data_IF_661132772041
#
_entry.id   IF_661132772041
#
_cell.length_a   1.000
_cell.length_b   1.000
_cell.length_c   1.000
_cell.angle_alpha   90.00
_cell.angle_beta   90.00
_cell.angle_gamma   90.00
#
_symmetry.space_group_name_H-M   'P 1'
#
loop_
_entity.id
_entity.type
_entity.pdbx_description
1 polymer ?
#
# COMPACT_ATOMS: atom_id res chain seq x y z
N UNK A 1 -18.34 18.61 -18.19
CA UNK A 1 -17.66 19.31 -16.72
C UNK A 1 -16.05 19.16 -17.36
N UNK A 2 -14.91 20.19 -16.74
CA UNK A 2 -13.33 20.15 -17.23
C UNK A 2 -12.61 18.96 -16.00
N UNK A 3 -12.27 18.30 -16.94
CA UNK A 3 -11.43 17.08 -15.94
C UNK A 3 -10.07 17.29 -16.66
N UNK A 4 -8.84 17.27 -15.04
CA UNK A 4 -8.17 17.92 -15.00
C UNK A 4 -7.30 16.61 -14.94
N UNK A 5 -6.49 15.92 -15.94
CA UNK A 5 -5.72 14.72 -15.12
C UNK A 5 -3.59 14.87 -15.23
N UNK A 6 -3.43 14.42 -14.09
CA UNK A 6 -2.27 14.87 -13.63
C UNK A 6 -1.20 13.20 -14.07
N UNK A 7 -0.05 12.92 -14.35
CA UNK A 7 0.38 11.93 -15.25
C UNK A 7 -0.42 11.69 -16.67
N UNK A 8 0.32 11.31 -17.75
CA UNK A 8 0.14 11.44 -19.15
C UNK A 8 -0.31 9.90 -19.33
N UNK A 9 -2.06 10.03 -19.43
CA UNK A 9 -2.61 8.85 -19.86
C UNK A 9 -2.38 8.34 -21.23
N UNK A 10 -1.43 8.56 -22.05
CA UNK A 10 -1.22 8.78 -23.07
C UNK A 10 -1.97 7.69 -24.00
N UNK A 11 -1.31 6.57 -23.16
CA UNK A 11 -2.50 5.48 -24.26
C UNK A 11 -3.62 5.40 -24.13
N UNK A 12 -4.53 5.94 -23.37
CA UNK A 12 -6.13 5.80 -23.03
C UNK A 12 -7.10 7.32 -23.07
N UNK A 13 -5.55 8.56 -23.49
CA UNK A 13 -6.44 9.85 -23.75
C UNK A 13 -7.42 10.00 -24.92
N UNK A 14 -7.34 9.13 -25.79
CA UNK A 14 -8.12 9.09 -27.11
C UNK A 14 -9.22 8.49 -26.62
N UNK A 15 -9.34 6.99 -26.39
CA UNK A 15 -10.65 6.69 -25.51
C UNK A 15 -11.48 7.23 -24.39
N UNK A 16 -10.60 7.88 -23.74
CA UNK A 16 -11.55 9.23 -22.82
C UNK A 16 -12.15 10.07 -23.65
N UNK A 17 -11.85 10.56 -25.03
CA UNK A 17 -12.49 11.82 -25.52
C UNK A 17 -13.19 11.07 -26.64
N UNK A 18 -13.49 9.52 -27.03
CA UNK A 18 -14.32 9.00 -27.24
C UNK A 18 -15.90 8.87 -26.65
N UNK A 19 -14.91 8.28 -25.59
CA UNK A 19 -16.11 7.97 -24.14
C UNK A 19 -17.14 8.56 -23.79
N UNK A 20 -16.59 9.99 -23.27
CA UNK A 20 -16.74 11.54 -22.79
C UNK A 20 -16.19 12.75 -23.29
N UNK A 21 -17.18 12.53 -25.01
CA UNK A 21 -17.08 13.34 -25.91
C UNK A 21 -17.72 15.20 -25.92
N UNK A 22 -18.50 15.08 -24.36
CA UNK A 22 -18.80 16.42 -24.46
C UNK A 22 -18.03 16.79 -23.40
N UNK A 23 -17.18 16.06 -22.32
CA UNK A 23 -15.85 16.70 -21.38
C UNK A 23 -14.75 17.03 -21.85
N UNK A 24 -14.47 18.40 -21.18
CA UNK A 24 -13.16 18.87 -21.47
C UNK A 24 -12.25 17.97 -20.90
N UNK A 25 -11.23 17.62 -21.40
CA UNK A 25 -10.34 17.05 -20.86
C UNK A 25 -8.65 17.49 -21.07
N UNK A 26 -7.88 18.07 -20.09
CA UNK A 26 -6.60 18.59 -20.09
C UNK A 26 -5.67 17.56 -19.75
N UNK A 27 -4.42 17.71 -19.96
CA UNK A 27 -3.56 16.60 -19.29
C UNK A 27 -1.86 17.73 -19.07
N UNK A 28 -1.76 17.45 -17.43
CA UNK A 28 -0.19 18.25 -17.13
C UNK A 28 0.36 16.82 -16.39
N UNK A 29 1.88 16.91 -16.57
CA UNK A 29 2.99 16.25 -16.04
C UNK A 29 3.36 16.30 -14.39
N UNK A 30 2.70 17.81 -14.13
CA UNK A 30 2.97 17.99 -13.00
C UNK A 30 1.59 18.96 -12.31
N UNK A 31 1.29 19.48 -10.95
CA UNK A 31 0.95 19.95 -10.34
C UNK A 31 0.76 21.72 -10.77
N UNK A 32 2.32 21.93 -10.68
CA UNK A 32 2.73 23.22 -10.62
C UNK A 32 2.88 23.67 -12.27
N UNK A 33 2.39 22.88 -13.45
CA UNK A 33 2.22 23.06 -14.17
C UNK A 33 1.11 23.32 -14.97
N UNK A 34 -0.10 22.90 -14.22
CA UNK A 34 -1.04 23.72 -14.27
C UNK A 34 -1.41 25.46 -14.49
N UNK A 35 -2.52 25.66 -15.59
CA UNK A 35 -2.44 26.89 -15.42
C UNK A 35 -3.33 27.38 -14.57
N UNK A 36 -3.43 28.74 -13.82
CA UNK A 36 -4.39 29.08 -12.85
C UNK A 36 -5.64 29.45 -13.02
N UNK A 37 -5.70 29.65 -14.53
CA UNK A 37 -7.52 29.74 -15.25
C UNK A 37 -7.92 27.88 -15.12
N UNK A 38 -7.41 27.01 -15.26
CA UNK A 38 -7.39 25.69 -15.51
C UNK A 38 -7.75 24.99 -13.75
N UNK A 39 -6.74 25.66 -13.11
CA UNK A 39 -6.98 25.08 -11.56
C UNK A 39 -8.87 25.92 -11.01
N UNK A 40 -9.01 27.24 -11.20
CA UNK A 40 -9.86 27.97 -11.32
C UNK A 40 -11.73 27.32 -11.68
N UNK A 41 -11.12 26.42 -13.06
CA UNK A 41 -12.61 25.79 -13.74
C UNK A 41 -12.54 24.46 -13.61
N UNK A 42 -11.74 23.71 -13.20
CA UNK A 42 -11.96 22.15 -13.63
C UNK A 42 -12.92 22.08 -12.11
N UNK A 43 -13.56 21.20 -12.51
CA UNK A 43 -14.69 20.20 -11.82
C UNK A 43 -14.15 18.76 -11.12
N UNK A 44 -12.86 18.07 -11.93
CA UNK A 44 -12.20 16.98 -11.22
C UNK A 44 -10.73 17.49 -11.80
N UNK A 45 -10.20 16.60 -10.53
CA UNK A 45 -8.81 16.40 -10.69
C UNK A 45 -8.31 15.08 -10.81
N UNK A 46 -7.28 14.14 -11.54
CA UNK A 46 -7.26 12.98 -11.46
C UNK A 46 -5.94 13.14 -11.36
N UNK A 47 -5.11 11.89 -10.87
CA UNK A 47 -3.64 11.51 -10.65
C UNK A 47 -2.72 12.50 -9.73
N UNK A 48 -1.70 11.76 -9.14
CA UNK A 48 -0.62 12.20 -8.24
C UNK A 48 0.43 12.68 -8.11
N UNK A 49 -0.12 13.90 -7.37
CA UNK A 49 1.47 14.63 -7.44
C UNK A 49 1.67 15.18 -5.72
N UNK A 50 2.48 15.39 -5.23
CA UNK A 50 3.00 15.81 -4.25
C UNK A 50 2.55 17.10 -4.00
N UNK A 51 2.49 18.00 -4.67
CA UNK A 51 2.41 19.59 -4.66
C UNK A 51 0.65 20.01 -4.71
N UNK A 52 -0.14 18.72 -4.46
CA UNK A 52 -1.13 19.31 -4.25
C UNK A 52 -1.34 19.17 -2.32
N UNK A 53 -1.06 20.63 -2.20
CA UNK A 53 -1.50 20.62 -1.02
C UNK A 53 -2.86 21.99 -0.82
N UNK A 54 -2.96 22.62 0.74
CA UNK A 54 -4.48 23.84 0.73
C UNK A 54 -4.07 24.66 0.02
N UNK A 55 -2.70 25.38 -0.48
CA UNK A 55 -2.45 26.23 -1.42
C UNK A 55 -3.48 26.01 -2.54
N UNK A 56 -2.87 24.40 -2.78
CA UNK A 56 -3.04 24.62 -4.23
C UNK A 56 -4.46 24.16 -4.50
N UNK A 57 -5.43 23.71 -3.69
CA UNK A 57 -6.82 23.51 -3.20
C UNK A 57 -7.78 24.86 -3.49
N UNK A 58 -7.17 25.38 -2.63
CA UNK A 58 -7.64 26.80 -2.62
C UNK A 58 -8.18 27.61 -4.02
N UNK A 59 -7.07 27.58 -4.85
CA UNK A 59 -7.37 27.75 -6.24
C UNK A 59 -8.36 26.92 -6.79
N UNK A 60 -8.88 26.10 -6.60
CA UNK A 60 -9.78 25.23 -7.67
C UNK A 60 -10.72 25.03 -6.82
N UNK A 61 -11.44 26.09 -7.63
CA UNK A 61 -13.19 27.33 -6.80
C UNK A 61 -14.17 25.98 -7.43
N UNK A 62 -13.99 25.30 -8.47
CA UNK A 62 -15.40 24.48 -8.83
C UNK A 62 -14.74 23.21 -8.59
N UNK A 63 -13.70 22.56 -8.13
CA UNK A 63 -13.55 21.40 -8.00
C UNK A 63 -14.09 20.62 -6.96
N UNK A 64 -15.19 19.55 -7.26
CA UNK A 64 -16.27 18.91 -6.92
C UNK A 64 -15.08 17.11 -6.67
N UNK A 65 -14.12 16.99 -7.36
CA UNK A 65 -14.24 15.46 -7.01
C UNK A 65 -12.55 15.42 -7.35
N UNK A 66 -11.86 14.79 -6.53
CA UNK A 66 -10.67 14.38 -6.68
C UNK A 66 -9.94 13.06 -6.55
N UNK A 67 -9.81 12.38 -8.11
CA UNK A 67 -9.56 10.71 -8.19
C UNK A 67 -7.93 10.75 -7.58
N UNK A 68 -7.59 10.23 -6.51
CA UNK A 68 -6.47 9.92 -6.16
C UNK A 68 -5.49 8.68 -6.53
N UNK A 69 -4.57 9.00 -7.88
CA UNK A 69 -4.02 7.35 -8.11
C UNK A 69 -3.24 7.28 -7.02
N UNK A 70 -2.99 7.13 -5.67
CA UNK A 70 -2.27 6.87 -4.55
C UNK A 70 -2.63 5.86 -3.79
N UNK A 71 -2.86 5.48 -2.76
CA UNK A 71 -3.56 4.38 -2.07
C UNK A 71 -3.19 5.48 -0.72
N UNK A 72 -2.35 5.75 -0.61
CA UNK A 72 -2.15 7.15 1.41
C UNK A 72 -2.74 8.38 0.70
N UNK A 73 -3.38 9.27 1.28
CA UNK A 73 -3.82 10.06 1.13
C UNK A 73 -3.23 11.24 2.34
N UNK A 74 -2.12 10.78 2.92
CA UNK A 74 -1.71 11.46 4.54
C UNK A 74 -1.22 12.79 3.98
N UNK A 75 -0.81 13.29 2.65
CA UNK A 75 -0.06 14.43 1.93
C UNK A 75 -1.18 15.50 1.97
N UNK A 76 -2.79 14.98 1.65
CA UNK A 76 -3.51 16.09 1.07
C UNK A 76 -4.61 16.07 2.68
N UNK A 77 -4.92 17.93 2.14
CA UNK A 77 -5.76 18.39 2.85
C UNK A 77 -6.71 17.92 3.29
N UNK A 78 -7.12 16.82 4.05
CA UNK A 78 -7.77 16.19 4.55
C UNK A 78 -9.69 16.59 4.58
N UNK A 79 -8.98 17.71 5.96
CA UNK A 79 -9.70 18.26 6.80
C UNK A 79 -10.52 19.41 6.00
N UNK A 80 -9.95 20.10 5.22
CA UNK A 80 -10.29 21.17 3.97
C UNK A 80 -11.25 20.38 2.47
N UNK A 81 -10.81 19.62 2.32
CA UNK A 81 -11.66 18.69 1.10
C UNK A 81 -12.66 18.09 1.89
N UNK A 82 -12.68 17.73 3.22
CA UNK A 82 -14.29 17.46 4.02
C UNK A 82 -14.84 19.03 3.66
N UNK A 83 -14.45 20.32 4.53
CA UNK A 83 -15.19 21.62 4.71
C UNK A 83 -15.91 21.88 3.24
N UNK A 84 -14.75 21.67 2.01
CA UNK A 84 -15.37 22.15 0.92
C UNK A 84 -16.68 21.47 0.06
N UNK A 85 -16.97 20.22 0.58
CA UNK A 85 -17.72 18.71 -0.05
C UNK A 85 -16.98 18.48 -1.42
N UNK A 86 -15.66 18.26 -1.32
CA UNK A 86 -15.13 17.63 -2.39
C UNK A 86 -14.63 15.76 -2.31
N UNK A 87 -15.82 15.33 -2.91
CA UNK A 87 -15.55 13.97 -3.35
C UNK A 87 -14.03 13.50 -3.25
N UNK A 88 -13.51 12.24 -2.13
CA UNK A 88 -12.12 12.34 -2.74
C UNK A 88 -12.23 10.68 -2.40
N UNK A 89 -11.65 10.24 -3.76
CA UNK A 89 -11.65 8.67 -3.95
C UNK A 89 -10.06 8.41 -4.32
N UNK A 90 -9.90 7.18 -3.75
CA UNK A 90 -8.40 6.43 -3.36
C UNK A 90 -7.91 5.37 -4.37
N UNK A 91 -6.87 5.23 -4.65
CA UNK A 91 -6.49 3.43 -5.32
C UNK A 91 -6.15 2.63 -4.52
N UNK A 92 -7.32 2.41 -3.43
CA UNK A 92 -6.95 1.43 -2.31
C UNK A 92 -6.82 0.23 -2.99
N UNK A 93 -6.47 -1.13 -2.67
CA UNK A 93 -6.22 -2.21 -3.10
C UNK A 93 -5.64 -2.59 -4.58
N UNK A 94 -5.32 -1.64 -5.40
CA UNK A 94 -4.95 -1.29 -6.86
C UNK A 94 -3.50 -2.46 -6.91
N UNK A 95 -3.00 -1.73 -5.82
CA UNK A 95 -1.05 -2.47 -5.44
C UNK A 95 -1.62 -4.03 -4.30
N UNK A 96 -2.89 -4.28 -4.32
CA UNK A 96 -2.84 -5.69 -3.72
C UNK A 96 -1.59 -6.83 -4.31
N UNK A 97 -1.95 -7.16 -5.16
CA UNK A 97 -1.54 -8.22 -6.17
C UNK A 97 0.74 -7.90 -5.57
N UNK A 98 1.11 -6.90 -6.21
CA UNK A 98 1.96 -6.95 -6.48
C UNK A 98 3.18 -6.69 -5.00
N UNK A 99 2.32 -5.89 -3.93
CA UNK A 99 2.78 -6.21 -3.07
C UNK A 99 2.84 -7.19 -2.24
N UNK A 100 1.73 -7.66 -2.30
CA UNK A 100 1.93 -9.46 -1.90
C UNK A 100 2.82 -10.25 -2.60
N UNK A 101 2.88 -9.67 -3.70
CA UNK A 101 4.02 -11.03 -4.17
C UNK A 101 5.45 -10.61 -3.57
N UNK A 102 6.01 -8.66 -3.64
CA UNK A 102 7.02 -8.93 -2.94
C UNK A 102 7.25 -9.23 -1.41
N UNK A 103 6.17 -9.33 -0.53
CA UNK A 103 6.31 -9.99 0.79
C UNK A 103 6.53 -11.32 0.79
N UNK A 104 5.35 -12.44 0.15
CA UNK A 104 6.45 -13.30 -0.45
C UNK A 104 7.76 -13.67 -0.74
N UNK A 105 8.06 -12.87 -1.45
CA UNK A 105 9.56 -12.73 -2.18
C UNK A 105 10.43 -12.44 -1.04
N UNK A 106 10.25 -11.77 0.15
CA UNK A 106 11.42 -11.09 1.11
C UNK A 106 10.95 -12.59 2.03
N UNK A 107 9.63 -13.39 2.52
CA UNK A 107 10.18 -14.37 3.23
C UNK A 107 10.64 -15.76 2.62
N UNK A 108 10.65 -15.55 1.71
CA UNK A 108 10.86 -16.45 0.64
C UNK A 108 12.35 -16.21 0.35
N UNK A 109 13.06 -15.32 0.04
CA UNK A 109 14.77 -14.85 -0.30
C UNK A 109 15.17 -15.06 1.22
N UNK A 110 14.98 -15.23 2.63
CA UNK A 110 15.05 -15.74 3.97
C UNK A 110 15.41 -16.79 3.96
N UNK A 111 14.04 -17.58 4.62
CA UNK A 111 13.61 -18.80 4.37
C UNK A 111 14.85 -19.77 3.48
N UNK A 112 15.00 -19.29 2.44
CA UNK A 112 15.97 -20.60 1.64
C UNK A 112 16.90 -19.65 1.51
N UNK A 113 17.95 -19.00 2.04
CA UNK A 113 19.11 -18.51 2.66
C UNK A 113 19.53 -18.26 0.82
N UNK A 114 18.61 -17.56 -0.16
CA UNK A 114 19.13 -16.87 -1.46
C UNK A 114 20.02 -15.88 -1.06
N UNK A 115 20.20 -14.92 -0.20
CA UNK A 115 21.56 -14.04 -0.31
C UNK A 115 22.73 -15.25 -0.28
N UNK A 116 23.01 -16.15 0.53
CA UNK A 116 23.87 -17.32 0.87
C UNK A 116 23.95 -18.13 -0.49
N UNK A 117 22.90 -18.45 -0.98
CA UNK A 117 23.37 -19.36 -2.17
C UNK A 117 23.66 -18.25 -3.13
N UNK A 118 23.50 -17.40 -3.66
CA UNK A 118 23.78 -16.20 -4.48
C UNK A 118 25.59 -15.88 -4.40
N UNK A 119 25.63 -15.26 -3.36
CA UNK A 119 27.16 -15.44 -3.01
C UNK A 119 27.93 -16.78 -3.38
N UNK A 120 27.70 -17.72 -2.51
CA UNK A 120 28.13 -19.13 -3.41
C UNK A 120 28.42 -19.35 -4.83
N UNK A 121 27.25 -19.16 -5.23
CA UNK A 121 27.33 -19.19 -6.90
C UNK A 121 28.38 -18.01 -7.51
N UNK A 122 28.39 -16.67 -6.90
CA UNK A 122 29.55 -16.05 -7.73
C UNK A 122 30.57 -16.64 -7.32
N UNK A 123 31.34 -17.05 -6.22
CA UNK A 123 32.33 -18.14 -5.70
C UNK A 123 32.70 -19.15 -6.54
N UNK A 124 31.63 -19.70 -7.15
CA UNK A 124 31.87 -21.29 -7.81
C UNK A 124 31.85 -22.24 -6.74
N UNK A 125 31.22 -22.22 -4.63
CA UNK A 125 31.29 -22.62 -4.25
C UNK A 125 30.02 -23.59 -3.78
N UNK A 126 29.86 -24.94 -4.20
CA UNK A 126 28.78 -25.61 -3.90
C UNK A 126 28.82 -25.82 -2.39
N UNK A 127 28.33 -25.89 -1.54
CA UNK A 127 27.59 -25.83 -0.54
C UNK A 127 26.13 -26.68 -0.18
N UNK A 128 26.11 -28.18 -0.07
CA UNK A 128 24.52 -29.10 0.28
C UNK A 128 24.72 -29.06 1.77
N UNK A 129 25.25 -28.45 2.52
CA UNK A 129 24.59 -28.14 3.76
C UNK A 129 23.95 -27.17 4.07
N UNK A 130 23.81 -25.75 3.18
CA UNK A 130 22.58 -24.55 3.34
C UNK A 130 21.06 -25.13 2.53
N UNK A 131 20.93 -25.20 3.96
CA UNK A 131 19.42 -26.25 3.47
C UNK A 131 18.41 -24.45 4.07
N UNK A 132 17.97 -24.33 3.24
CA UNK A 132 16.23 -23.23 4.10
C UNK A 132 15.40 -23.91 4.55
N UNK A 133 14.61 -23.43 5.31
CA UNK A 133 13.45 -24.07 6.16
C UNK A 133 12.21 -24.04 5.37
N UNK A 134 11.32 -24.69 5.88
CA UNK A 134 10.29 -25.09 5.36
C UNK A 134 9.27 -24.15 6.08
N UNK A 135 7.81 -23.40 4.61
CA UNK A 135 6.97 -22.58 5.48
C UNK A 135 5.43 -23.19 5.88
N UNK A 136 5.74 -24.43 5.50
CA UNK A 136 4.40 -25.27 5.91
C UNK A 136 3.78 -25.31 7.66
N UNK A 137 5.28 -24.74 8.70
CA UNK A 137 5.57 -24.73 9.92
C UNK A 137 5.10 -23.89 10.84
N UNK A 138 5.45 -22.59 9.55
CA UNK A 138 5.42 -21.19 10.54
C UNK A 138 4.14 -20.25 10.25
N UNK A 139 3.55 -19.57 11.06
CA UNK A 139 2.59 -18.77 11.70
C UNK A 139 3.31 -17.41 10.95
N UNK A 140 2.67 -16.99 9.76
CA UNK A 140 2.58 -15.47 9.70
C UNK A 140 1.39 -14.75 10.51
N UNK A 141 1.76 -13.31 11.02
CA UNK A 141 1.09 -12.31 11.75
C UNK A 141 1.24 -11.55 10.76
N UNK A 142 -0.15 -10.86 10.09
CA UNK A 142 -0.19 -9.29 9.73
C UNK A 142 -1.24 -8.83 11.13
N UNK A 143 -0.10 -7.73 11.24
CA UNK A 143 -1.19 -6.33 11.51
C UNK A 143 -1.62 -5.62 10.51
N UNK A 144 -3.24 -5.77 10.56
CA UNK A 144 -3.90 -5.15 9.39
C UNK A 144 -4.15 -6.41 8.53
N UNK A 145 -5.91 -6.23 8.34
CA UNK A 145 -6.74 -7.47 7.35
C UNK A 145 -6.69 -6.60 6.17
N UNK A 146 -6.21 -5.85 5.78
CA UNK A 146 -6.94 -5.08 4.62
C UNK A 146 -6.55 -5.76 3.13
N UNK A 147 -6.51 -5.36 1.95
CA UNK A 147 -6.91 -5.65 0.45
C UNK A 147 -4.91 -6.46 0.44
N UNK A 148 -4.08 -5.93 1.00
CA UNK A 148 -2.69 -5.99 0.78
C UNK A 148 -2.44 -7.74 1.68
N UNK A 149 -3.00 -7.60 3.18
CA UNK A 149 -2.79 -8.93 3.99
C UNK A 149 -3.59 -9.47 3.32
N UNK A 150 -5.19 -9.93 3.04
CA UNK A 150 -5.82 -10.51 2.70
C UNK A 150 -4.86 -11.24 1.57
N UNK A 151 -4.69 -10.38 0.54
CA UNK A 151 -3.94 -11.38 -1.11
C UNK A 151 -2.95 -11.66 -0.32
N UNK A 152 -1.53 -11.46 0.22
CA UNK A 152 -0.42 -12.07 0.57
C UNK A 152 -1.01 -13.18 1.49
N UNK A 153 -1.74 -13.18 2.30
CA UNK A 153 -2.58 -14.40 2.95
C UNK A 153 -2.79 -15.39 2.31
N UNK A 154 -3.72 -15.30 1.40
CA UNK A 154 -4.31 -16.05 0.31
C UNK A 154 -2.84 -16.75 -0.33
N UNK A 155 -1.63 -16.31 -0.83
CA UNK A 155 -0.27 -17.16 -1.04
C UNK A 155 0.53 -17.44 0.29
N UNK A 156 0.53 -16.95 1.31
CA UNK A 156 0.90 -17.90 2.28
C UNK A 156 0.39 -19.36 2.67
N UNK A 157 -1.12 -19.41 2.61
CA UNK A 157 -1.88 -20.39 2.76
C UNK A 157 -1.48 -21.41 1.74
N UNK A 158 -1.27 -20.89 0.48
CA UNK A 158 -0.91 -21.79 -0.76
C UNK A 158 0.32 -22.58 -0.50
N UNK A 159 1.34 -21.85 0.46
CA UNK A 159 2.56 -22.87 0.86
C UNK A 159 2.27 -23.15 2.55
N UNK A 160 0.87 -23.47 2.92
CA UNK A 160 0.91 -24.38 3.79
C UNK A 160 0.65 -23.42 5.58
N UNK A 161 1.60 -21.99 4.98
CA UNK A 161 1.61 -21.51 6.32
C UNK A 161 -0.04 -21.17 7.47
N UNK A 162 0.49 -21.18 8.63
CA UNK A 162 -0.93 -20.84 9.52
C UNK A 162 -0.67 -19.11 9.46
N UNK A 163 -1.87 -18.43 9.30
CA UNK A 163 -2.10 -17.22 8.81
C UNK A 163 -2.89 -16.47 9.73
N UNK A 164 -2.37 -15.41 10.54
CA UNK A 164 -3.26 -15.07 12.01
C UNK A 164 -3.20 -13.64 11.51
N UNK A 165 -4.35 -12.75 11.46
CA UNK A 165 -4.32 -11.02 11.73
C UNK A 165 -5.06 -10.47 12.98
N UNK A 166 -4.15 -9.49 12.93
CA UNK A 166 -4.59 -8.34 13.68
C UNK A 166 -5.28 -7.17 13.41
N UNK A 167 -6.69 -6.92 13.48
CA UNK A 167 -7.48 -5.57 13.02
C UNK A 167 -8.31 -4.91 14.15
N UNK A 168 -8.62 -3.37 14.63
CA UNK A 168 -8.86 -2.52 15.52
C UNK A 168 -10.54 -3.74 15.71
N UNK A 169 -11.06 -4.27 14.37
CA UNK A 169 -12.26 -4.52 14.83
C UNK A 169 -12.19 -6.17 15.20
N UNK A 170 -11.44 -6.86 15.03
CA UNK A 170 -10.94 -8.32 15.66
C UNK A 170 -12.01 -9.03 14.15
N UNK A 171 -12.84 -8.45 13.14
CA UNK A 171 -13.74 -9.18 12.47
C UNK A 171 -12.64 -10.53 11.79
N UNK A 172 -14.00 -11.56 11.67
CA UNK A 172 -13.32 -13.19 10.95
C UNK A 172 -13.15 -12.55 9.80
N UNK A 173 -12.07 -12.61 8.84
CA UNK A 173 -11.71 -12.72 7.24
C UNK A 173 -11.48 -13.69 6.50
N UNK A 174 -11.79 -14.41 5.56
CA UNK A 174 -11.70 -15.34 4.70
C UNK A 174 -10.04 -16.11 5.21
N UNK A 175 -9.32 -14.92 4.34
CA UNK A 175 -8.48 -15.50 4.32
C UNK A 175 -7.21 -15.89 5.38
N UNK A 176 -7.96 -15.47 6.24
CA UNK A 176 -7.33 -15.85 7.81
C UNK A 176 -7.77 -16.92 8.43
N UNK A 177 -6.27 -17.69 9.43
CA UNK A 177 -7.13 -18.50 10.11
C UNK A 177 -7.33 -18.18 11.50
N UNK A 178 -7.41 -17.16 12.15
CA UNK A 178 -7.79 -16.26 13.39
C UNK A 178 -7.58 -14.98 13.08
N UNK A 179 -8.32 -14.07 13.47
CA UNK A 179 -8.55 -12.84 13.76
C UNK A 179 -8.80 -12.11 15.27
N UNK A 180 -7.86 -11.35 15.20
CA UNK A 180 -7.84 -11.11 16.60
C UNK A 180 -7.93 -9.23 16.55
N UNK A 181 -8.15 -9.01 17.64
CA UNK A 181 -7.96 -7.11 18.16
C UNK A 181 -7.02 -6.97 18.39
N UNK A 182 -6.54 -5.51 18.44
CA UNK A 182 -5.51 -5.04 18.88
C UNK A 182 -4.95 -5.32 20.26
N UNK A 183 -6.12 -5.12 21.54
CA UNK A 183 -5.50 -5.35 22.41
C UNK A 183 -5.12 -6.81 23.08
N UNK A 184 -5.18 -8.07 22.22
CA UNK A 184 -5.24 -8.91 21.93
C UNK A 184 -3.82 -9.09 21.79
N UNK A 185 -3.28 -8.15 20.91
CA UNK A 185 -1.65 -8.36 20.19
C UNK A 185 -0.55 -9.14 21.20
N UNK A 186 -0.31 -8.76 22.49
CA UNK A 186 0.30 -9.41 22.75
C UNK A 186 0.16 -10.82 23.22
N UNK A 187 -0.68 -11.30 23.37
CA UNK A 187 -0.92 -12.58 23.62
C UNK A 187 -0.30 -13.65 22.43
N UNK A 188 -1.00 -12.98 21.24
CA UNK A 188 -0.91 -13.63 19.72
C UNK A 188 0.38 -13.17 18.96
N UNK A 189 1.39 -11.92 19.44
CA UNK A 189 2.60 -12.05 18.60
C UNK A 189 3.65 -13.16 19.11
N UNK A 190 3.83 -14.00 20.62
CA UNK A 190 4.47 -15.22 20.62
C UNK A 190 4.37 -16.33 19.76
N UNK A 191 3.14 -15.98 19.28
CA UNK A 191 2.83 -17.40 18.76
C UNK A 191 3.54 -17.18 16.76
N UNK A 192 3.83 -15.78 16.33
CA UNK A 192 3.95 -15.68 14.91
C UNK A 192 5.70 -16.09 14.62
N UNK A 193 6.00 -17.01 13.73
CA UNK A 193 7.40 -16.31 13.15
C UNK A 193 7.71 -15.51 12.25
N UNK A 194 6.91 -14.59 11.36
CA UNK A 194 6.95 -14.16 10.75
C UNK A 194 5.92 -12.82 11.33
N UNK A 195 6.20 -11.69 11.55
CA UNK A 195 5.51 -10.31 11.02
C UNK A 195 5.29 -9.34 9.76
N UNK A 196 4.04 -9.45 9.25
CA UNK A 196 3.59 -8.62 8.62
C UNK A 196 3.00 -7.07 8.42
N UNK A 197 3.84 -6.13 8.92
CA UNK A 197 2.85 -4.63 9.19
C UNK A 197 2.50 -4.59 8.03
N UNK A 198 0.67 -4.42 7.94
CA UNK A 198 0.59 -4.08 7.22
C UNK A 198 -0.99 -2.97 7.28
N UNK A 199 -0.41 -1.92 8.22
CA UNK A 199 -1.54 -1.64 8.88
C UNK A 199 -1.21 0.29 7.83
N UNK A 200 -2.37 1.31 7.89
CA UNK A 200 -2.19 2.15 7.06
C UNK A 200 -1.38 3.11 8.57
N UNK A 201 -0.41 4.02 7.87
CA UNK A 201 0.02 5.05 8.77
C UNK A 201 -0.85 6.42 9.34
N UNK A 202 -0.87 6.06 10.47
CA UNK A 202 -2.25 7.01 11.77
C UNK A 202 -1.25 7.63 12.72
N UNK A 203 -1.76 8.24 13.31
CA UNK A 203 -1.30 8.96 14.35
C UNK A 203 -1.01 7.76 15.98
N UNK A 204 -2.29 7.08 15.83
CA UNK A 204 -2.38 5.39 16.27
C UNK A 204 -1.15 4.51 16.11
N UNK A 205 -0.68 4.66 15.03
CA UNK A 205 0.17 3.70 14.24
C UNK A 205 1.09 3.78 13.77
N UNK A 206 1.98 4.52 13.48
CA UNK A 206 2.96 5.54 13.10
C UNK A 206 4.35 5.23 14.08
N UNK A 207 4.35 4.63 14.97
CA UNK A 207 5.15 4.09 16.29
C UNK A 207 4.88 2.46 16.36
N UNK A 208 3.77 1.85 16.10
CA UNK A 208 3.47 0.70 16.65
C UNK A 208 4.78 -0.20 16.24
N UNK A 209 5.07 0.09 15.19
CA UNK A 209 6.47 -0.89 14.17
C UNK A 209 7.60 -0.86 15.35
N UNK A 210 8.31 0.55 15.67
CA UNK A 210 9.13 0.54 16.15
C UNK A 210 9.13 0.60 17.98
N UNK A 211 8.02 0.14 18.75
CA UNK A 211 7.59 0.17 20.11
C UNK A 211 7.47 -1.50 20.70
N UNK A 212 7.35 -1.89 19.70
CA UNK A 212 6.64 -3.37 20.18
C UNK A 212 7.05 -4.68 19.44
N UNK A 213 7.73 -4.48 18.21
CA UNK A 213 8.55 -5.35 17.11
C UNK A 213 9.70 -4.79 16.90
N UNK A 214 10.80 -4.16 17.53
CA UNK A 214 11.98 -3.86 17.29
C UNK A 214 12.69 -4.07 18.76
N UNK A 215 12.88 -5.06 18.81
CA UNK A 215 14.08 -5.58 19.96
C UNK A 215 15.10 -5.07 19.55
N UNK A 216 15.85 -3.79 19.94
CA UNK A 216 17.18 -3.30 19.42
C UNK A 216 18.07 -4.28 18.74
N UNK A 217 18.40 -5.75 19.58
CA UNK A 217 18.99 -6.72 19.39
C UNK A 217 19.00 -7.26 17.85
N UNK A 218 17.85 -7.40 17.12
CA UNK A 218 17.85 -7.51 15.80
C UNK A 218 17.80 -7.25 14.96
N UNK A 219 18.63 -5.84 15.16
CA UNK A 219 18.82 -4.98 13.38
C UNK A 219 19.18 -6.24 12.55
N UNK A 220 18.58 -6.99 11.70
CA UNK A 220 19.51 -7.36 10.68
C UNK A 220 20.09 -6.41 9.89
N UNK A 221 21.88 -6.89 10.15
CA UNK A 221 22.67 -6.51 9.08
C UNK A 221 22.14 -6.22 7.80
N UNK A 222 21.90 -5.49 7.65
CA UNK A 222 21.42 -5.30 6.20
C UNK A 222 22.66 -5.17 5.24
#
# INVERSE_FOLDING_TARGET
MKIVSLNRLNEIENELRKQFPNEEFKFYDKAINIPINDRKTMDILIGYDGKIDRTFIEHCINLKWIGWFATGVNNLPLNYIKERDIILTNGKGIQAKQVSEYIMTFILHDYKKMKTSYRNQLEKNYDSRITGKRLNEETLLFLGTGAIAQRAAYLAKAFGMKVIGVSKSGKNVEQFDEVYTIEELDDVIEKANIIVNALPETEETIYLSLIHISEPTRQAEI
#
